data_IF_376658107608
#
_entry.id   IF_376658107608
#
_cell.length_a   1.000
_cell.length_b   1.000
_cell.length_c   1.000
_cell.angle_alpha   90.00
_cell.angle_beta   90.00
_cell.angle_gamma   90.00
#
_symmetry.space_group_name_H-M   'P 1'
#
loop_
_entity.id
_entity.type
_entity.pdbx_description
1 polymer ?
#
# COMPACT_ATOMS: atom_id res chain seq x y z
N UNK A 1 -13.34 1.59 -23.31
CA UNK A 1 -12.49 0.60 -22.10
C UNK A 1 -13.70 0.96 -20.81
N UNK A 2 -14.43 0.12 -20.26
CA UNK A 2 -15.39 0.10 -19.32
C UNK A 2 -14.56 0.67 -18.13
N UNK A 3 -15.55 1.46 -16.83
CA UNK A 3 -14.98 1.80 -15.61
C UNK A 3 -14.58 0.74 -14.73
N UNK A 4 -15.04 -0.38 -14.68
CA UNK A 4 -14.31 -1.56 -14.04
C UNK A 4 -13.35 -2.06 -14.34
N UNK A 5 -12.69 -2.08 -15.80
CA UNK A 5 -11.42 -2.37 -16.12
C UNK A 5 -10.63 -1.49 -16.01
N UNK A 6 -10.61 0.06 -15.86
CA UNK A 6 -9.87 1.01 -15.35
C UNK A 6 -9.82 0.77 -14.29
N UNK A 7 -10.81 0.77 -13.28
CA UNK A 7 -10.96 0.48 -11.74
C UNK A 7 -10.11 -0.88 -11.77
N UNK A 8 -9.85 -1.37 -12.04
CA UNK A 8 -8.96 -3.28 -11.52
C UNK A 8 -7.70 -2.94 -11.63
N UNK A 9 -7.18 -2.19 -12.53
CA UNK A 9 -5.50 -1.52 -12.82
C UNK A 9 -5.40 -0.35 -11.64
N UNK A 10 -6.44 0.24 -11.00
CA UNK A 10 -5.52 1.06 -10.39
C UNK A 10 -5.21 0.87 -8.87
N UNK A 11 -4.38 1.62 -8.39
CA UNK A 11 -3.98 1.78 -6.89
C UNK A 11 -4.19 2.62 -6.00
N UNK A 12 -5.35 2.06 -5.31
CA UNK A 12 -6.08 3.72 -4.41
C UNK A 12 -5.45 3.78 -3.29
N UNK A 13 -5.17 5.02 -3.52
CA UNK A 13 -3.84 5.40 -2.80
C UNK A 13 -4.58 6.69 -1.45
N UNK A 14 -3.60 5.92 -0.80
CA UNK A 14 -3.67 6.88 1.13
C UNK A 14 -2.57 7.20 1.66
N UNK A 15 -1.47 7.67 1.12
CA UNK A 15 -0.12 8.12 2.25
C UNK A 15 0.59 9.39 2.91
N UNK A 16 -1.57 9.98 3.32
CA UNK A 16 -0.48 11.24 3.96
C UNK A 16 -0.18 10.58 5.34
N UNK A 17 0.98 11.47 5.96
CA UNK A 17 1.49 11.26 7.28
C UNK A 17 0.34 10.90 8.35
N UNK A 18 -0.72 12.17 8.75
CA UNK A 18 -1.81 11.81 9.28
C UNK A 18 -3.11 10.97 9.25
N UNK A 19 -2.60 10.04 8.16
CA UNK A 19 -3.90 9.12 7.83
C UNK A 19 -4.32 8.30 9.21
N UNK A 20 -5.74 8.23 9.29
CA UNK A 20 -6.02 7.26 10.74
C UNK A 20 -6.59 6.17 9.66
N UNK A 21 -6.64 5.21 10.81
CA UNK A 21 -7.38 3.80 10.59
C UNK A 21 -8.58 3.90 10.22
N UNK A 22 -9.19 4.72 10.79
CA UNK A 22 -10.81 4.48 9.85
C UNK A 22 -10.66 5.46 8.59
N UNK A 23 -9.83 6.39 8.35
CA UNK A 23 -9.91 6.48 6.76
C UNK A 23 -9.29 5.41 5.68
N UNK A 24 -8.04 4.69 6.48
CA UNK A 24 -7.64 3.75 5.60
C UNK A 24 -8.44 2.39 5.78
N UNK A 25 -9.34 2.46 6.91
CA UNK A 25 -10.53 1.34 6.66
C UNK A 25 -11.47 1.60 5.13
N UNK A 26 -11.99 3.37 5.29
CA UNK A 26 -12.59 3.70 4.51
C UNK A 26 -12.57 2.70 2.84
N UNK A 27 -10.60 3.84 2.54
CA UNK A 27 -10.20 3.33 1.34
C UNK A 27 -9.89 1.39 1.13
N UNK A 28 -9.99 1.00 2.41
CA UNK A 28 -9.90 -0.57 1.38
C UNK A 28 -11.83 -1.10 1.43
N UNK A 29 -12.38 -0.66 1.99
CA UNK A 29 -13.60 -0.84 1.83
C UNK A 29 -14.19 -0.18 0.19
N UNK A 30 -13.57 0.69 -0.28
CA UNK A 30 -13.55 0.99 -1.63
C UNK A 30 -12.62 -0.18 -2.56
N UNK A 31 -11.73 -0.03 -2.20
CA UNK A 31 -10.61 -1.00 -3.20
C UNK A 31 -11.68 -2.42 -3.21
N UNK A 32 -12.05 -2.80 -2.30
CA UNK A 32 -12.58 -4.45 -2.53
C UNK A 32 -14.47 -3.78 -3.08
N UNK A 33 -15.18 -3.08 -2.74
CA UNK A 33 -15.84 -2.37 -3.48
C UNK A 33 -15.92 -2.78 -4.69
N UNK A 34 -14.96 -1.76 -5.35
CA UNK A 34 -14.64 -1.87 -6.91
C UNK A 34 -13.74 -2.19 -7.52
N UNK A 35 -13.26 -3.53 -6.56
CA UNK A 35 -12.43 -4.25 -7.40
C UNK A 35 -10.95 -3.42 -8.01
N UNK A 36 -10.80 -2.66 -6.96
CA UNK A 36 -9.40 -1.75 -7.36
C UNK A 36 -8.08 -2.80 -7.92
N UNK A 37 -6.83 -2.71 -8.30
CA UNK A 37 -5.85 -3.44 -8.26
C UNK A 37 -5.23 -3.73 -7.15
N UNK A 38 -4.77 -2.61 -6.21
CA UNK A 38 -4.67 -2.59 -4.50
C UNK A 38 -5.00 -1.41 -4.09
N UNK A 39 -5.04 -1.47 -2.93
CA UNK A 39 -4.51 0.32 -1.83
C UNK A 39 -3.35 0.23 -1.36
N UNK A 40 -2.93 1.36 -1.74
CA UNK A 40 -1.34 1.60 -1.45
C UNK A 40 -1.54 2.67 -0.16
N UNK A 41 -1.15 2.33 0.96
CA UNK A 41 -0.94 2.74 2.18
C UNK A 41 0.36 2.62 2.89
N UNK A 42 0.20 3.60 4.14
CA UNK A 42 1.64 3.44 5.21
C UNK A 42 2.05 2.05 5.73
N UNK A 43 3.38 1.60 5.82
CA UNK A 43 3.59 1.07 5.56
C UNK A 43 3.25 0.61 7.59
N UNK A 44 3.05 1.29 8.35
CA UNK A 44 2.46 1.16 9.70
C UNK A 44 1.17 0.50 10.14
N UNK A 45 0.01 0.48 8.74
CA UNK A 45 -0.96 -0.41 8.65
C UNK A 45 -1.10 -1.30 8.28
N UNK A 46 -0.19 -1.48 7.42
CA UNK A 46 -0.53 -2.61 6.68
C UNK A 46 -1.04 -4.10 7.17
N UNK A 47 -0.63 -4.33 8.37
CA UNK A 47 -1.10 -5.40 9.21
C UNK A 47 -1.69 -5.82 8.94
N UNK A 48 -2.07 -4.30 10.56
CA UNK A 48 -4.01 -4.03 9.93
C UNK A 48 -5.20 -4.24 9.17
N UNK A 49 -5.12 -3.38 7.93
CA UNK A 49 -5.54 -3.57 7.01
C UNK A 49 -5.66 -5.19 6.22
N UNK A 50 -4.60 -5.59 6.23
CA UNK A 50 -4.53 -7.02 5.87
C UNK A 50 -5.11 -7.78 6.59
N UNK A 51 -4.98 -7.66 7.55
CA UNK A 51 -6.14 -8.89 8.30
C UNK A 51 -7.52 -8.49 8.46
N UNK A 52 -7.72 -7.29 7.90
CA UNK A 52 -9.29 -6.53 7.82
C UNK A 52 -9.82 -7.28 6.53
N UNK A 53 -8.72 -6.78 5.51
CA UNK A 53 -9.69 -7.40 3.90
C UNK A 53 -8.99 -8.78 3.59
N UNK A 54 -8.25 -9.56 4.33
CA UNK A 54 -7.90 -11.38 4.01
C UNK A 54 -7.47 -11.06 2.99
N UNK A 55 -7.73 -12.01 1.83
CA UNK A 55 -7.82 -11.99 0.71
C UNK A 55 -8.70 -11.73 -0.52
N UNK A 56 -9.41 -10.32 0.15
CA UNK A 56 -10.46 -9.63 -0.72
C UNK A 56 -9.40 -8.35 -1.65
N UNK A 57 -8.37 -8.46 -1.40
CA UNK A 57 -7.74 -6.72 -1.98
C UNK A 57 -6.26 -7.20 -1.46
N UNK A 58 -5.70 -7.03 -2.48
CA UNK A 58 -3.77 -6.64 -2.39
C UNK A 58 -3.44 -5.40 -1.96
N UNK A 59 -2.83 -5.46 -0.66
CA UNK A 59 -2.18 -4.32 -0.04
C UNK A 59 -0.88 -4.12 -0.32
N UNK A 60 -0.97 -2.95 -1.25
CA UNK A 60 0.52 -2.18 -1.49
C UNK A 60 1.13 -1.46 -0.29
N UNK A 61 2.49 -1.25 -0.70
CA UNK A 61 2.82 -0.29 0.62
C UNK A 61 4.38 0.33 -0.50
N UNK A 62 4.36 1.81 0.39
CA UNK A 62 6.14 2.13 -0.06
C UNK A 62 7.02 1.73 0.65
N UNK A 63 8.36 2.46 0.10
CA UNK A 63 9.52 1.17 0.50
C UNK A 63 10.48 3.11 0.46
N UNK A 64 11.18 3.67 1.75
CA UNK A 64 12.07 4.72 1.10
C UNK A 64 10.97 5.87 0.75
N UNK A 65 10.05 5.69 0.77
CA UNK A 65 8.94 6.66 0.44
C UNK A 65 9.05 8.55 1.17
N UNK A 66 8.70 9.43 0.98
CA UNK A 66 9.08 9.98 -0.58
C UNK A 66 10.16 10.33 -1.38
N UNK A 67 11.43 10.44 -0.58
CA UNK A 67 12.78 10.95 -1.19
C UNK A 67 13.21 9.95 -1.62
N UNK A 68 13.26 8.34 -0.94
CA UNK A 68 14.25 7.60 -1.82
C UNK A 68 15.67 7.69 -1.24
N UNK A 69 16.09 8.54 -0.54
CA UNK A 69 18.30 8.44 -0.45
C UNK A 69 17.48 7.36 1.21
N UNK A 70 17.21 6.96 1.56
CA UNK A 70 17.45 6.25 2.51
C UNK A 70 18.57 5.09 2.04
N UNK A 71 19.70 4.20 2.74
CA UNK A 71 20.56 3.55 2.28
C UNK A 71 19.72 2.20 2.06
N UNK A 72 20.44 1.70 1.34
CA UNK A 72 19.82 0.19 0.78
C UNK A 72 19.94 -0.84 1.96
N UNK A 73 20.61 -1.09 3.19
CA UNK A 73 20.19 -1.79 3.91
C UNK A 73 18.56 -1.60 4.75
N UNK A 74 18.37 -0.13 4.57
CA UNK A 74 17.10 0.43 5.45
C UNK A 74 16.21 -0.26 4.60
N UNK A 75 16.40 0.07 3.09
CA UNK A 75 15.22 -0.03 1.90
C UNK A 75 14.75 -1.75 2.20
N UNK A 76 15.65 -2.28 2.50
CA UNK A 76 15.68 -3.81 2.10
C UNK A 76 14.94 -4.00 3.43
N UNK A 77 15.59 -3.90 5.07
CA UNK A 77 14.94 -4.03 6.42
C UNK A 77 13.20 -3.69 6.27
N UNK A 78 13.06 -2.34 5.16
CA UNK A 78 11.47 -2.06 5.30
C UNK A 78 10.99 -2.90 4.29
N UNK A 79 11.11 -3.34 3.31
CA UNK A 79 10.55 -3.92 2.30
C UNK A 79 10.07 -5.71 3.45
N UNK A 80 11.35 -6.26 4.03
CA UNK A 80 11.27 -7.46 4.47
C UNK A 80 10.17 -7.48 5.57
N UNK A 81 9.80 -6.40 6.65
CA UNK A 81 8.99 -6.02 7.64
C UNK A 81 7.40 -5.89 6.72
N UNK A 82 7.32 -4.96 5.54
CA UNK A 82 6.45 -4.95 5.14
C UNK A 82 5.67 -6.00 4.66
N UNK A 83 6.40 -7.51 3.95
CA UNK A 83 6.01 -8.55 3.32
C UNK A 83 5.63 -9.44 4.62
N UNK A 84 6.15 -9.12 5.68
CA UNK A 84 6.06 -10.02 7.44
C UNK A 84 4.66 -9.68 7.42
N UNK A 85 4.35 -8.28 7.51
CA UNK A 85 3.43 -7.75 8.12
C UNK A 85 2.08 -8.45 7.12
N UNK A 86 1.85 -8.57 6.29
CA UNK A 86 1.26 -9.07 4.86
C UNK A 86 1.16 -8.36 3.25
N UNK A 87 1.69 -7.20 3.21
CA UNK A 87 1.75 -6.62 2.04
C UNK A 87 1.82 -7.66 1.04
N UNK A 88 1.29 -7.50 -0.06
CA UNK A 88 0.90 -7.99 -1.41
C UNK A 88 1.58 -7.68 -2.42
N UNK A 89 2.04 -5.93 -2.23
CA UNK A 89 3.28 -5.43 -3.18
C UNK A 89 3.93 -4.75 -2.39
N UNK A 90 5.19 -4.16 -2.74
CA UNK A 90 6.28 -2.85 -2.47
C UNK A 90 6.29 -2.02 -3.83
N UNK A 91 6.26 -0.36 -3.30
CA UNK A 91 6.84 0.32 -4.51
C UNK A 91 8.00 0.84 -3.57
N UNK A 92 9.38 0.65 -4.31
CA UNK A 92 10.49 0.94 -3.85
C UNK A 92 10.45 2.58 -4.41
N UNK A 93 11.36 3.56 -3.86
CA UNK A 93 11.76 5.13 -4.40
C UNK A 93 13.35 4.91 -4.27
N UNK A 94 13.71 4.86 -5.55
CA UNK A 94 14.81 4.94 -5.75
C UNK A 94 16.01 6.20 -5.41
N UNK A 95 16.91 6.34 -4.87
CA UNK A 95 17.70 7.27 -4.83
C UNK A 95 18.27 8.26 -6.72
N UNK A 96 17.56 9.48 -6.90
CA UNK A 96 18.40 10.20 -7.89
C UNK A 96 19.16 10.96 -7.64
N UNK A 97 19.62 10.99 -6.73
CA UNK A 97 21.19 11.75 -6.58
C UNK A 97 22.52 11.13 -6.98
#
# INVERSE_FOLDING_TARGET
MELNTILSKCDHTLLAQTATWEEIKAICDDGMKYHTASVCIPASFVKQAKDYVGENLPICTVIGFPNGYDTTAAKCFMASDAVDNGADEVDMVINIG
#
